data_IF_445386849422
#
_entry.id   IF_445386849422
#
_cell.length_a   1.000
_cell.length_b   1.000
_cell.length_c   1.000
_cell.angle_alpha   90.00
_cell.angle_beta   90.00
_cell.angle_gamma   90.00
#
_symmetry.space_group_name_H-M   'P 1'
#
loop_
_entity.id
_entity.type
_entity.pdbx_description
1 polymer ?
#
# COMPACT_ATOMS: atom_id res chain seq x y z
N UNK A 1 30.65 -7.66 28.71
CA UNK A 1 30.40 -6.82 28.26
C UNK A 1 28.77 -7.45 27.78
N UNK A 2 27.86 -5.81 27.55
CA UNK A 2 26.48 -5.65 27.75
C UNK A 2 26.64 -6.19 26.63
N UNK A 3 24.81 -6.79 25.93
CA UNK A 3 23.58 -6.09 25.55
C UNK A 3 22.79 -7.13 25.28
N UNK A 4 21.76 -7.48 24.34
CA UNK A 4 20.47 -7.08 25.32
C UNK A 4 19.51 -7.78 24.94
N UNK A 5 18.15 -8.13 26.15
CA UNK A 5 16.81 -8.82 25.95
C UNK A 5 16.43 -8.08 25.32
N UNK A 6 16.01 -8.53 23.85
CA UNK A 6 14.79 -7.81 23.45
C UNK A 6 13.36 -8.27 23.95
N UNK A 7 11.89 -8.05 24.71
CA UNK A 7 11.25 -8.03 24.78
C UNK A 7 9.93 -9.02 23.93
N UNK A 8 9.10 -10.32 24.37
CA UNK A 8 9.08 -10.82 23.15
C UNK A 8 7.71 -10.27 22.84
N UNK A 9 7.66 -10.27 21.76
CA UNK A 9 6.42 -9.58 20.68
C UNK A 9 5.48 -10.09 21.02
N UNK A 10 4.12 -10.03 21.35
CA UNK A 10 3.47 -10.24 21.60
C UNK A 10 2.12 -11.01 20.10
N UNK A 11 2.36 -12.33 19.93
CA UNK A 11 1.45 -12.46 18.66
C UNK A 11 1.63 -13.94 18.85
N UNK A 12 0.74 -15.35 19.64
CA UNK A 12 0.81 -16.07 19.82
C UNK A 12 0.15 -17.18 18.91
N UNK A 13 0.30 -16.68 17.87
CA UNK A 13 -0.60 -17.58 16.84
C UNK A 13 0.73 -18.49 16.13
N UNK A 14 0.20 -20.10 16.87
CA UNK A 14 1.38 -21.09 16.60
C UNK A 14 1.63 -21.11 15.14
N UNK A 15 3.19 -20.18 15.28
CA UNK A 15 3.71 -19.86 13.91
C UNK A 15 4.22 -21.77 13.57
N UNK A 16 3.90 -22.26 12.60
CA UNK A 16 4.54 -23.68 12.11
C UNK A 16 6.36 -23.01 11.63
N UNK A 17 7.07 -23.68 11.93
CA UNK A 17 8.50 -23.39 12.02
C UNK A 17 8.52 -23.71 10.69
N UNK A 18 9.24 -22.58 9.88
CA UNK A 18 9.64 -22.01 8.88
C UNK A 18 10.54 -23.09 7.78
N UNK A 19 9.86 -23.50 6.78
CA UNK A 19 10.67 -25.03 5.55
C UNK A 19 11.66 -24.21 5.12
N UNK A 20 12.63 -24.79 5.05
CA UNK A 20 13.22 -24.64 3.70
C UNK A 20 12.62 -24.78 2.33
N UNK A 21 12.39 -23.83 1.54
CA UNK A 21 11.58 -23.79 0.04
C UNK A 21 12.94 -24.65 -0.88
N UNK A 22 14.00 -24.85 -0.19
CA UNK A 22 15.06 -25.81 -1.00
C UNK A 22 14.53 -27.32 -1.07
N UNK A 23 14.35 -27.75 0.16
CA UNK A 23 14.59 -28.98 0.64
C UNK A 23 13.28 -29.13 1.64
N UNK A 24 12.41 -28.17 1.53
CA UNK A 24 11.16 -28.31 3.25
C UNK A 24 11.77 -28.68 4.35
N UNK A 25 12.98 -29.09 4.84
CA UNK A 25 13.41 -29.58 5.72
C UNK A 25 12.88 -28.20 7.00
N UNK A 26 12.53 -28.14 8.19
CA UNK A 26 12.52 -27.16 8.65
C UNK A 26 13.65 -26.50 10.00
N UNK A 27 14.93 -27.45 9.53
CA UNK A 27 15.95 -27.11 10.33
C UNK A 27 16.83 -25.80 9.52
N UNK A 28 16.61 -25.32 8.90
CA UNK A 28 17.34 -24.45 7.92
C UNK A 28 16.33 -23.59 6.83
N UNK A 29 16.91 -22.39 6.93
CA UNK A 29 16.18 -21.44 5.64
C UNK A 29 16.78 -21.76 4.18
N UNK A 30 16.12 -21.22 3.02
CA UNK A 30 16.88 -21.77 2.00
C UNK A 30 18.09 -21.01 1.80
N UNK A 31 18.22 -19.57 2.18
CA UNK A 31 19.43 -19.16 1.87
C UNK A 31 20.87 -20.09 2.49
N UNK A 32 20.40 -20.86 3.93
CA UNK A 32 21.53 -21.71 4.50
C UNK A 32 21.28 -22.88 4.07
N UNK A 33 20.64 -23.35 3.35
CA UNK A 33 20.74 -25.08 2.92
C UNK A 33 21.78 -25.61 2.39
N UNK A 34 22.42 -26.39 3.16
CA UNK A 34 23.18 -27.10 2.78
C UNK A 34 23.77 -27.94 1.27
N UNK A 35 22.66 -27.85 1.00
CA UNK A 35 22.00 -28.30 -0.67
C UNK A 35 22.27 -26.96 -1.23
N UNK A 36 23.25 -26.44 -1.64
CA UNK A 36 23.04 -25.53 -2.75
C UNK A 36 23.82 -25.84 -4.03
N UNK A 37 23.79 -25.84 -5.24
CA UNK A 37 23.11 -25.00 -6.25
C UNK A 37 22.43 -25.36 -7.72
N UNK A 38 21.47 -25.36 -7.71
CA UNK A 38 20.46 -25.14 -9.09
C UNK A 38 21.37 -23.49 -9.59
N UNK A 39 22.10 -23.50 -9.86
CA UNK A 39 22.41 -22.40 -10.53
C UNK A 39 21.50 -21.73 -11.74
N UNK A 40 20.48 -21.17 -11.23
CA UNK A 40 19.71 -20.21 -12.22
C UNK A 40 20.62 -19.79 -13.43
N UNK A 41 20.70 -19.97 -14.87
CA UNK A 41 20.89 -19.47 -15.45
C UNK A 41 20.27 -18.04 -15.96
N UNK A 42 19.59 -17.77 -14.91
CA UNK A 42 19.45 -15.89 -15.34
C UNK A 42 20.45 -14.95 -14.81
N UNK A 43 21.75 -14.98 -15.22
CA UNK A 43 22.26 -13.96 -15.36
C UNK A 43 21.77 -12.80 -15.25
N UNK A 44 21.77 -12.01 -14.38
CA UNK A 44 21.07 -10.64 -14.15
C UNK A 44 22.10 -10.56 -15.12
N UNK A 45 21.91 -9.17 -16.46
CA UNK A 45 22.82 -8.70 -16.48
C UNK A 45 22.93 -7.20 -15.04
N UNK A 46 24.30 -7.07 -15.19
CA UNK A 46 24.34 -5.95 -14.11
C UNK A 46 23.93 -4.57 -14.19
N UNK A 47 23.25 -3.97 -13.43
CA UNK A 47 22.92 -2.34 -13.45
C UNK A 47 22.73 -2.58 -14.46
N UNK A 48 21.41 -2.31 -15.23
CA UNK A 48 20.13 -1.75 -16.01
C UNK A 48 18.79 -0.46 -15.58
N UNK A 49 19.38 0.23 -15.34
CA UNK A 49 18.87 2.07 -14.93
C UNK A 49 17.36 1.50 -13.98
N UNK A 50 17.71 1.90 -12.82
CA UNK A 50 16.51 2.10 -11.66
C UNK A 50 15.52 3.21 -12.80
N UNK A 51 14.96 2.83 -13.85
CA UNK A 51 13.55 3.79 -13.88
C UNK A 51 13.06 4.28 -13.28
N UNK A 52 13.79 5.50 -12.75
CA UNK A 52 12.90 6.46 -11.64
C UNK A 52 12.07 7.51 -12.35
N UNK A 53 10.87 7.34 -11.35
CA UNK A 53 10.05 8.17 -11.99
C UNK A 53 10.36 9.57 -11.17
N UNK A 54 10.37 10.35 -11.44
CA UNK A 54 10.03 11.46 -10.97
C UNK A 54 8.74 12.08 -10.63
N UNK A 55 8.38 12.11 -9.62
CA UNK A 55 7.09 12.79 -9.07
C UNK A 55 6.94 14.44 -9.16
N UNK A 56 6.81 14.50 -10.31
CA UNK A 56 6.32 16.19 -10.44
C UNK A 56 4.90 16.56 -9.95
N UNK A 57 5.42 17.28 -8.50
CA UNK A 57 4.37 17.94 -7.78
C UNK A 57 3.52 18.67 -8.31
N UNK A 58 2.07 18.38 -8.58
CA UNK A 58 0.91 18.96 -8.96
C UNK A 58 0.75 19.89 -8.04
N UNK A 59 1.60 21.51 -7.65
CA UNK A 59 1.30 22.23 -6.53
C UNK A 59 0.08 22.78 -6.68
N UNK A 60 -0.86 22.39 -7.88
CA UNK A 60 -2.49 23.06 -6.90
C UNK A 60 -3.46 22.29 -6.31
N UNK A 61 -4.26 22.85 -6.10
CA UNK A 61 -5.13 22.18 -5.57
C UNK A 61 -6.21 21.36 -6.70
N UNK A 62 -6.12 20.19 -6.32
CA UNK A 62 -6.97 19.13 -7.15
C UNK A 62 -8.11 19.42 -7.21
N UNK A 63 -8.77 19.91 -8.42
CA UNK A 63 -10.49 20.13 -8.31
C UNK A 63 -10.79 19.48 -8.97
N UNK A 64 -11.94 19.22 -8.98
CA UNK A 64 -13.27 18.03 -10.04
C UNK A 64 -14.44 18.08 -9.70
N UNK A 65 -15.38 18.43 -11.73
CA UNK A 65 -16.34 18.30 -11.61
C UNK A 65 -17.15 17.07 -11.21
N UNK A 66 -18.13 16.36 -10.40
CA UNK A 66 -18.78 15.77 -9.74
C UNK A 66 -20.54 16.26 -9.92
N UNK A 67 -21.57 15.20 -10.66
CA UNK A 67 -22.77 15.43 -10.64
C UNK A 67 -23.39 14.77 -9.16
N UNK A 68 -24.37 15.34 -8.19
CA UNK A 68 -25.14 15.32 -7.58
C UNK A 68 -26.85 15.33 -8.03
N UNK A 69 -27.31 14.05 -8.40
CA UNK A 69 -28.71 14.42 -8.86
C UNK A 69 -28.61 14.94 -10.06
N UNK A 70 -29.23 16.27 -10.37
CA UNK A 70 -28.99 16.84 -11.54
C UNK A 70 -28.30 17.75 -11.49
N UNK A 71 -27.49 18.20 -10.49
CA UNK A 71 -26.33 19.24 -10.67
C UNK A 71 -24.88 19.10 -10.51
N UNK A 72 -24.41 19.75 -11.85
CA UNK A 72 -22.68 19.70 -11.27
C UNK A 72 -22.27 20.74 -10.28
N UNK A 73 -21.01 20.06 -9.93
CA UNK A 73 -20.80 20.74 -8.54
C UNK A 73 -18.74 20.93 -8.70
N UNK A 74 -18.36 21.78 -8.66
CA UNK A 74 -16.88 21.80 -8.21
C UNK A 74 -16.17 21.44 -6.96
N UNK A 75 -15.32 20.48 -7.39
CA UNK A 75 -15.23 19.77 -5.76
C UNK A 75 -13.69 19.63 -5.39
N UNK A 76 -13.10 19.87 -4.52
CA UNK A 76 -11.56 19.59 -3.76
C UNK A 76 -11.54 18.11 -3.65
N UNK A 77 -10.45 17.17 -4.05
CA UNK A 77 -9.77 16.11 -3.72
C UNK A 77 -8.59 16.51 -2.70
N UNK A 78 -9.25 15.75 -1.23
CA UNK A 78 -8.42 15.82 -0.37
C UNK A 78 -8.00 14.53 -0.11
N UNK A 79 -7.02 13.60 -0.13
CA UNK A 79 -6.54 12.21 0.64
C UNK A 79 -6.20 12.57 1.74
N UNK A 80 -6.25 13.35 2.64
CA UNK A 80 -6.05 13.55 3.96
C UNK A 80 -7.12 13.27 4.61
N UNK A 81 -8.20 12.95 4.62
CA UNK A 81 -9.35 13.20 5.25
C UNK A 81 -10.36 11.86 4.19
N UNK A 82 -10.98 10.64 5.55
CA UNK A 82 -11.71 9.88 4.99
C UNK A 82 -13.54 10.07 4.64
N UNK A 83 -13.28 10.86 4.71
CA UNK A 83 -15.25 11.79 4.67
C UNK A 83 -15.02 12.58 3.99
N UNK A 84 -16.14 13.12 3.36
CA UNK A 84 -16.09 14.42 1.92
C UNK A 84 -16.97 15.08 2.86
N UNK A 85 -17.07 16.48 2.70
CA UNK A 85 -17.44 17.69 3.53
C UNK A 85 -18.37 18.13 1.98
N UNK A 86 -19.93 18.46 2.09
CA UNK A 86 -20.55 19.83 1.50
C UNK A 86 -20.99 20.73 2.26
N UNK A 87 -20.97 21.73 1.62
CA UNK A 87 -21.25 23.17 2.16
C UNK A 87 -22.93 23.18 2.27
N UNK A 88 -23.44 23.55 3.17
CA UNK A 88 -24.81 23.45 3.44
C UNK A 88 -25.98 23.95 2.49
N UNK A 89 -25.09 25.16 1.76
CA UNK A 89 -26.10 26.01 0.38
C UNK A 89 -25.57 24.67 -0.69
N UNK A 90 -24.46 24.56 -0.76
CA UNK A 90 -24.35 23.63 -1.77
C UNK A 90 -25.57 22.52 -1.50
N UNK A 91 -25.49 21.56 -0.67
CA UNK A 91 -26.54 20.76 -0.51
C UNK A 91 -28.10 20.87 -0.61
N UNK A 92 -28.21 21.96 0.04
CA UNK A 92 -29.59 22.54 0.13
C UNK A 92 -29.91 22.46 -1.46
N UNK A 93 -29.28 22.82 -2.44
CA UNK A 93 -29.26 23.03 -3.91
C UNK A 93 -29.38 22.03 -4.67
N UNK A 94 -28.82 20.58 -4.22
CA UNK A 94 -28.45 19.81 -4.88
C UNK A 94 -29.57 18.86 -4.41
N UNK A 95 -30.32 18.91 -3.24
CA UNK A 95 -31.62 18.38 -2.46
C UNK A 95 -32.85 18.20 -3.16
N UNK A 96 -33.06 17.11 -3.82
CA UNK A 96 -34.55 16.56 -4.40
C UNK A 96 -35.09 17.16 -3.93
N UNK A 97 -35.90 18.42 -4.24
CA UNK A 97 -37.25 18.80 -3.53
C UNK A 97 -38.22 18.13 -3.71
N UNK A 98 -38.29 17.01 -2.47
CA UNK A 98 -39.53 15.80 -1.99
C UNK A 98 -40.58 15.73 -3.44
N UNK A 99 -40.30 14.29 -3.83
CA UNK A 99 -41.76 13.61 -4.27
C UNK A 99 -42.62 13.32 -3.93
N UNK A 100 -43.75 14.01 -4.22
CA UNK A 100 -45.40 14.42 -3.74
C UNK A 100 -46.22 12.25 -3.84
#
# INVERSE_FOLDING_TARGET
MKYNETPPSKDFKRRTPRKCFNCHFPNHLSYNCPKVKKESEHARPSNSEVQTCSVVPQTGLHLKDITLGEKTIYTLIDTGRSVSLIREDVYSDCRPTKFF
#
